data_IF_008153399856
#
_entry.id   IF_008153399856
#
_cell.length_a   1.000
_cell.length_b   1.000
_cell.length_c   1.000
_cell.angle_alpha   90.00
_cell.angle_beta   90.00
_cell.angle_gamma   90.00
#
_symmetry.space_group_name_H-M   'P 1'
#
loop_
_entity.id
_entity.type
_entity.pdbx_description
1 polymer ?
#
# COMPACT_ATOMS: atom_id res chain seq x y z
N UNK A 1 50.52 -44.31 38.21
CA UNK A 1 50.41 -43.23 37.42
C UNK A 1 50.02 -42.42 36.80
N UNK A 2 50.96 -40.97 37.13
CA UNK A 2 49.98 -39.40 36.90
C UNK A 2 50.68 -39.59 35.85
N UNK A 3 49.53 -38.74 34.36
CA UNK A 3 49.66 -37.38 34.18
C UNK A 3 48.31 -37.35 33.34
N UNK A 4 47.57 -36.22 33.50
CA UNK A 4 47.42 -35.26 33.58
C UNK A 4 46.42 -34.64 31.90
N UNK A 5 45.69 -33.82 32.05
CA UNK A 5 45.77 -32.59 31.00
C UNK A 5 44.08 -32.93 30.11
N UNK A 6 43.19 -32.45 29.96
CA UNK A 6 42.57 -31.13 29.87
C UNK A 6 41.42 -30.56 30.45
N UNK A 7 41.40 -29.66 31.38
CA UNK A 7 39.98 -29.14 31.49
C UNK A 7 39.69 -27.80 30.33
N UNK A 8 38.54 -28.04 30.29
CA UNK A 8 37.79 -26.48 29.50
C UNK A 8 36.37 -27.11 29.84
N UNK A 9 35.77 -26.47 31.20
CA UNK A 9 35.16 -24.66 30.77
C UNK A 9 33.53 -24.92 30.08
N UNK A 10 32.68 -24.23 31.17
CA UNK A 10 31.16 -23.98 30.90
C UNK A 10 31.50 -22.72 29.91
N UNK A 11 30.36 -22.54 29.21
CA UNK A 11 30.28 -21.48 28.26
C UNK A 11 28.71 -21.30 27.61
N UNK A 12 27.61 -21.22 28.09
CA UNK A 12 26.54 -20.80 27.00
C UNK A 12 27.01 -19.03 26.58
N UNK A 13 27.41 -19.28 25.48
CA UNK A 13 27.49 -17.98 24.55
C UNK A 13 26.04 -17.45 24.09
N UNK A 14 25.87 -16.81 24.93
CA UNK A 14 24.67 -15.43 24.83
C UNK A 14 25.29 -14.66 23.92
N UNK A 15 25.35 -14.36 22.67
CA UNK A 15 25.47 -13.52 21.62
C UNK A 15 25.34 -12.15 22.30
N UNK A 16 26.02 -11.48 23.07
CA UNK A 16 26.24 -10.43 23.07
C UNK A 16 26.80 -9.26 22.13
N UNK A 17 25.76 -8.22 22.07
CA UNK A 17 25.79 -7.34 20.74
C UNK A 17 27.22 -6.71 20.87
N UNK A 18 28.01 -6.98 19.01
CA UNK A 18 28.59 -6.36 19.05
C UNK A 18 28.48 -4.51 18.79
N UNK A 19 29.37 -4.15 19.06
CA UNK A 19 29.02 -2.08 19.27
C UNK A 19 28.67 -2.09 17.86
N UNK A 20 28.09 -1.41 17.68
CA UNK A 20 27.46 -0.29 16.31
C UNK A 20 28.88 0.23 16.31
N UNK A 21 29.68 1.00 15.39
CA UNK A 21 30.84 1.89 14.94
C UNK A 21 29.55 3.12 14.61
N UNK A 22 29.66 3.54 15.46
CA UNK A 22 28.88 5.46 15.07
C UNK A 22 29.75 5.91 13.91
N UNK A 23 29.42 5.59 13.04
CA UNK A 23 29.92 6.28 11.46
C UNK A 23 29.32 8.05 11.40
N UNK A 24 30.92 8.73 12.14
CA UNK A 24 30.62 9.78 12.05
C UNK A 24 29.29 10.63 10.94
N UNK A 25 28.60 11.67 11.43
CA UNK A 25 27.47 12.57 10.81
C UNK A 25 28.40 13.42 10.57
N UNK A 26 28.14 13.33 9.05
CA UNK A 26 28.93 14.41 8.17
C UNK A 26 27.88 15.82 8.45
N UNK A 27 28.40 16.53 8.18
CA UNK A 27 27.98 18.17 8.22
C UNK A 27 26.57 18.15 7.54
N UNK A 28 26.12 18.81 8.07
CA UNK A 28 24.43 19.10 7.37
C UNK A 28 24.72 20.52 6.58
N UNK A 29 25.33 20.83 5.50
CA UNK A 29 24.83 21.59 4.31
C UNK A 29 23.76 21.72 3.29
N UNK A 30 23.24 23.04 3.56
CA UNK A 30 21.85 23.36 3.37
C UNK A 30 21.80 23.88 2.19
N UNK A 31 21.56 22.61 1.20
CA UNK A 31 21.61 22.82 -0.70
C UNK A 31 20.21 22.09 -1.00
N UNK A 32 19.26 22.82 -1.46
CA UNK A 32 18.30 22.81 -3.01
C UNK A 32 17.30 21.70 -2.55
N UNK A 33 16.02 21.98 -2.15
CA UNK A 33 15.04 21.16 -2.89
C UNK A 33 15.27 19.70 -2.56
N UNK A 34 14.74 19.05 -1.41
CA UNK A 34 14.15 17.64 -0.93
C UNK A 34 12.89 17.72 -1.83
N UNK A 35 13.45 16.63 -2.90
CA UNK A 35 12.49 15.92 -3.65
C UNK A 35 11.31 14.93 -2.41
N UNK A 36 10.76 15.50 -2.11
CA UNK A 36 9.09 14.98 -1.11
C UNK A 36 8.91 13.43 -2.18
N UNK A 37 9.13 12.20 -1.91
CA UNK A 37 8.87 11.17 -2.57
C UNK A 37 7.67 10.90 -1.71
N UNK A 38 6.85 10.03 -2.69
CA UNK A 38 5.84 9.44 -2.29
C UNK A 38 5.77 7.83 -2.39
N UNK A 39 4.94 6.97 -1.46
CA UNK A 39 5.14 5.83 -2.02
C UNK A 39 3.46 5.22 -3.15
N UNK A 40 3.97 4.84 -3.90
CA UNK A 40 2.49 4.54 -5.05
C UNK A 40 2.57 2.73 -4.88
N UNK A 41 1.04 2.08 -4.90
CA UNK A 41 0.78 0.95 -5.24
C UNK A 41 0.81 0.67 -6.79
N UNK A 42 1.95 -0.48 -6.78
CA UNK A 42 1.53 -1.00 -8.49
C UNK A 42 1.08 -2.58 -8.34
N UNK A 43 0.76 -2.84 -9.27
CA UNK A 43 0.44 -4.09 -9.83
C UNK A 43 1.86 -4.33 -10.93
N UNK A 44 2.74 -5.25 -10.07
CA UNK A 44 4.26 -5.71 -11.10
C UNK A 44 4.23 -7.21 -11.65
N UNK A 45 3.12 -8.06 -11.23
CA UNK A 45 3.34 -9.28 -11.32
C UNK A 45 2.04 -9.82 -12.01
N UNK A 46 1.24 -8.90 -12.27
CA UNK A 46 0.04 -9.83 -12.87
C UNK A 46 -0.66 -11.41 -13.22
N UNK A 47 0.66 -11.58 -14.00
CA UNK A 47 0.93 -13.14 -13.92
C UNK A 47 0.70 -14.49 -13.26
N UNK A 48 1.38 -13.60 -12.13
CA UNK A 48 1.13 -14.79 -11.03
C UNK A 48 0.02 -14.41 -10.06
N UNK A 49 -0.89 -13.89 -10.56
CA UNK A 49 -2.39 -13.96 -9.66
C UNK A 49 -2.94 -15.41 -9.80
N UNK A 50 -3.03 -15.89 -8.49
CA UNK A 50 -4.36 -17.00 -8.57
C UNK A 50 -5.38 -16.65 -8.05
N UNK A 51 -5.62 -15.41 -7.65
CA UNK A 51 -6.92 -15.25 -6.94
C UNK A 51 -7.18 -15.38 -6.02
N UNK A 52 -5.92 -15.67 -4.72
CA UNK A 52 -6.18 -16.34 -3.74
C UNK A 52 -6.95 -14.90 -2.55
N UNK A 53 -7.67 -13.81 -2.94
CA UNK A 53 -8.22 -12.78 -2.18
C UNK A 53 -7.60 -12.22 -0.71
N UNK A 54 -6.36 -12.88 -0.38
CA UNK A 54 -5.59 -12.13 0.95
C UNK A 54 -4.68 -10.99 0.79
N UNK A 55 -4.95 -10.30 -0.14
CA UNK A 55 -4.51 -8.87 -0.22
C UNK A 55 -5.72 -8.13 -0.29
N UNK A 56 -7.06 -8.77 -0.46
CA UNK A 56 -7.94 -8.04 -0.36
C UNK A 56 -8.34 -8.07 1.03
N UNK A 57 -8.77 -9.11 1.77
CA UNK A 57 -8.31 -9.30 3.43
C UNK A 57 -7.70 -8.28 3.80
N UNK A 58 -6.28 -8.55 3.69
CA UNK A 58 -5.07 -7.64 4.27
C UNK A 58 -5.91 -6.09 3.86
N UNK A 59 -6.50 -5.66 2.62
CA UNK A 59 -6.84 -4.05 2.40
C UNK A 59 -7.98 -3.56 3.20
N UNK A 60 -8.72 -4.55 3.20
CA UNK A 60 -10.11 -4.15 4.12
C UNK A 60 -10.08 -4.10 5.76
N UNK A 61 -9.40 -5.04 6.02
CA UNK A 61 -8.86 -5.08 7.38
C UNK A 61 -8.05 -3.46 7.92
N UNK A 62 -7.41 -3.40 7.37
CA UNK A 62 -5.78 -2.20 7.59
C UNK A 62 -6.58 -0.68 6.81
N UNK A 63 -7.14 -0.47 5.98
CA UNK A 63 -8.04 0.24 5.33
C UNK A 63 -9.09 1.00 6.05
N UNK A 64 -10.42 0.45 5.93
CA UNK A 64 -11.59 0.39 6.50
C UNK A 64 -11.91 -0.54 8.16
N UNK A 65 -10.79 -1.47 8.61
CA UNK A 65 -11.06 -1.90 9.83
C UNK A 65 -12.14 -3.27 10.01
N UNK A 66 -12.49 -3.42 8.55
CA UNK A 66 -13.48 -4.79 8.34
C UNK A 66 -12.91 -5.62 7.52
N UNK A 67 -13.04 -6.98 8.06
CA UNK A 67 -12.76 -7.89 7.18
C UNK A 67 -13.81 -8.44 6.11
N UNK A 68 -14.03 -7.55 5.40
CA UNK A 68 -14.85 -7.34 3.99
C UNK A 68 -14.38 -7.47 2.48
N UNK A 69 -14.53 -8.25 1.18
CA UNK A 69 -13.88 -7.98 -0.07
C UNK A 69 -14.91 -6.58 -0.43
N UNK A 70 -16.06 -6.51 0.11
CA UNK A 70 -16.65 -5.24 -0.64
C UNK A 70 -15.65 -3.72 -0.06
N UNK A 71 -15.35 -3.86 1.46
CA UNK A 71 -14.64 -2.83 1.89
C UNK A 71 -13.29 -2.68 1.26
N UNK A 72 -12.87 -3.65 0.63
CA UNK A 72 -11.04 -3.63 0.13
C UNK A 72 -11.01 -2.47 -0.73
N UNK A 73 -9.87 -1.66 -0.97
CA UNK A 73 -9.71 -0.69 -1.43
C UNK A 73 -9.05 -1.21 -3.07
N UNK A 74 -8.36 -2.68 -2.84
CA UNK A 74 -7.97 -3.06 -4.36
C UNK A 74 -8.81 -4.25 -4.62
N UNK A 75 -9.49 -4.78 -6.16
CA UNK A 75 -10.50 -5.91 -5.92
C UNK A 75 -9.18 -6.69 -7.09
N UNK A 76 -9.53 -8.06 -6.54
CA UNK A 76 -9.34 -8.80 -7.55
C UNK A 76 -10.50 -9.67 -8.43
N UNK A 77 -10.88 -9.62 -9.89
CA UNK A 77 -11.71 -9.87 -10.31
C UNK A 77 -11.27 -11.15 -11.54
N UNK A 78 -12.26 -11.51 -12.36
CA UNK A 78 -12.40 -12.65 -13.03
C UNK A 78 -13.22 -12.52 -14.23
N UNK A 79 -12.32 -12.17 -15.92
CA UNK A 79 -12.95 -12.00 -16.94
C UNK A 79 -13.43 -13.52 -17.69
N UNK A 80 -15.11 -13.70 -17.55
CA UNK A 80 -14.84 -14.98 -17.86
C UNK A 80 -15.81 -16.09 -17.39
N UNK A 81 -15.78 -15.69 -15.81
CA UNK A 81 -16.52 -17.01 -15.14
C UNK A 81 -15.18 -17.29 -14.28
N UNK A 82 -15.67 -18.68 -13.94
CA UNK A 82 -14.73 -19.87 -13.07
C UNK A 82 -13.46 -19.92 -14.13
N UNK A 83 -13.42 -20.24 -15.09
CA UNK A 83 -12.65 -20.49 -16.18
C UNK A 83 -11.67 -19.12 -16.63
N UNK A 84 -11.99 -18.04 -15.94
CA UNK A 84 -11.12 -17.10 -16.74
C UNK A 84 -9.81 -16.53 -15.75
N UNK A 85 -8.60 -15.90 -16.15
CA UNK A 85 -7.70 -15.85 -15.17
C UNK A 85 -8.01 -14.22 -14.62
N UNK A 86 -7.79 -14.56 -13.16
CA UNK A 86 -7.77 -13.02 -12.42
C UNK A 86 -6.95 -12.23 -12.35
N UNK A 87 -7.61 -11.27 -12.57
CA UNK A 87 -6.70 -9.89 -12.73
C UNK A 87 -7.22 -8.80 -11.26
N UNK A 88 -5.67 -8.02 -11.02
CA UNK A 88 -5.83 -7.02 -10.14
C UNK A 88 -5.94 -5.71 -10.36
N UNK A 89 -7.00 -5.15 -9.86
CA UNK A 89 -7.62 -3.34 -10.01
C UNK A 89 -7.39 -2.72 -8.92
N UNK A 90 -6.13 -1.92 -9.29
CA UNK A 90 -5.97 -1.23 -7.86
C UNK A 90 -5.77 0.56 -8.38
N UNK A 91 -5.94 1.28 -7.37
CA UNK A 91 -5.88 2.86 -8.02
C UNK A 91 -4.46 3.20 -8.42
N UNK A 92 -4.34 4.00 -9.27
CA UNK A 92 -3.21 4.41 -9.92
C UNK A 92 -3.25 5.80 -9.58
N UNK A 93 -3.33 6.18 -8.63
CA UNK A 93 -2.97 7.60 -8.19
C UNK A 93 -2.79 8.46 -9.16
N UNK A 94 -3.60 8.46 -10.18
CA UNK A 94 -3.77 9.61 -11.42
C UNK A 94 -3.09 10.60 -10.87
N UNK A 95 -2.71 11.94 -11.82
CA UNK A 95 -1.80 12.33 -11.99
C UNK A 95 -3.10 14.18 -11.74
N UNK A 96 -4.24 13.58 -13.02
CA UNK A 96 -5.28 14.39 -12.96
C UNK A 96 -6.60 13.51 -12.48
N UNK A 97 -6.85 13.26 -11.12
CA UNK A 97 -8.17 12.37 -10.69
C UNK A 97 -9.35 12.42 -10.97
N UNK A 98 -10.29 12.59 -12.24
CA UNK A 98 -11.41 12.40 -12.02
C UNK A 98 -12.51 12.31 -11.54
N UNK A 99 -12.08 11.06 -10.62
CA UNK A 99 -12.86 10.73 -8.93
C UNK A 99 -12.68 12.46 -8.02
N UNK A 100 -11.73 13.54 -8.12
CA UNK A 100 -11.64 14.60 -7.52
C UNK A 100 -13.23 15.46 -7.89
N UNK A 101 -12.90 15.58 -9.47
CA UNK A 101 -13.77 16.34 -10.26
C UNK A 101 -14.95 16.12 -9.73
N UNK A 102 -15.58 14.87 -9.76
CA UNK A 102 -16.65 14.30 -9.80
C UNK A 102 -17.11 14.52 -8.58
N UNK A 103 -16.34 14.74 -7.32
CA UNK A 103 -16.90 14.34 -5.67
C UNK A 103 -17.55 15.89 -5.44
N UNK A 104 -18.94 16.02 -5.61
CA UNK A 104 -19.53 17.16 -4.82
C UNK A 104 -19.62 17.73 -4.00
N UNK A 105 -19.16 16.93 -2.43
CA UNK A 105 -19.17 16.24 -1.05
C UNK A 105 -17.49 16.99 -0.90
N UNK A 106 -16.79 17.36 -1.75
CA UNK A 106 -15.22 17.67 -1.13
C UNK A 106 -14.57 16.24 -0.86
N UNK A 107 -15.15 15.40 -0.54
CA UNK A 107 -14.72 14.16 0.24
C UNK A 107 -13.24 13.63 -0.32
N UNK A 108 -13.37 13.23 -1.52
CA UNK A 108 -11.95 13.46 -2.32
C UNK A 108 -11.14 14.71 -2.84
N UNK A 109 -9.87 14.83 -2.20
CA UNK A 109 -9.22 15.92 -2.59
C UNK A 109 -7.80 15.25 -2.89
N UNK A 110 -6.89 16.48 -3.21
CA UNK A 110 -5.71 15.98 -4.20
C UNK A 110 -4.78 16.28 -3.00
N UNK A 111 -3.69 15.94 -2.70
CA UNK A 111 -3.13 15.69 -1.49
C UNK A 111 -1.30 16.89 -2.59
N UNK A 112 -1.20 17.87 -1.09
CA UNK A 112 -0.17 18.60 -2.03
C UNK A 112 1.10 17.75 -2.73
N UNK A 113 1.21 16.82 -2.35
CA UNK A 113 2.53 16.17 -2.69
C UNK A 113 2.00 15.24 -3.95
N UNK A 114 0.88 15.47 -4.11
CA UNK A 114 0.77 14.24 -5.72
C UNK A 114 -0.37 13.06 -4.97
N UNK A 115 -1.52 12.70 -5.82
CA UNK A 115 -2.32 11.76 -5.78
C UNK A 115 -3.80 12.06 -4.90
N UNK A 116 -4.67 11.24 -4.62
CA UNK A 116 -5.71 11.20 -3.90
C UNK A 116 -6.01 11.25 -2.40
N UNK A 117 -6.45 12.01 -1.78
CA UNK A 117 -6.69 11.85 -0.21
C UNK A 117 -8.21 11.60 -0.23
N UNK A 118 -8.48 10.82 0.78
CA UNK A 118 -10.41 10.68 1.04
C UNK A 118 -10.42 10.91 2.48
N UNK A 119 -11.37 12.04 2.79
CA UNK A 119 -12.41 12.36 3.92
C UNK A 119 -13.50 11.68 3.64
N UNK A 120 -13.15 10.16 4.59
CA UNK A 120 -14.52 9.55 5.30
C UNK A 120 -16.06 10.52 5.71
N UNK A 121 -15.52 10.93 6.41
CA UNK A 121 -16.87 12.05 6.93
C UNK A 121 -17.36 13.10 6.31
N UNK A 122 -16.80 13.34 5.41
CA UNK A 122 -17.32 14.34 4.02
C UNK A 122 -17.75 13.59 2.95
N UNK A 123 -17.79 12.28 3.25
CA UNK A 123 -18.86 11.07 2.13
C UNK A 123 -19.88 11.40 2.09
N UNK A 124 -20.88 11.68 1.42
CA UNK A 124 -22.28 11.55 1.27
C UNK A 124 -22.73 10.17 0.81
N UNK A 125 -22.01 9.33 0.08
CA UNK A 125 -22.34 8.15 -0.55
C UNK A 125 -22.92 8.34 -1.91
N UNK A 126 -22.66 9.70 -2.64
CA UNK A 126 -23.10 9.74 -3.59
C UNK A 126 -23.09 8.70 -5.63
N UNK A 127 -22.17 8.15 -5.23
CA UNK A 127 -21.65 7.51 -6.11
C UNK A 127 -20.61 7.66 -7.61
N UNK A 128 -20.22 9.36 -7.46
CA UNK A 128 -20.14 10.08 -8.70
C UNK A 128 -18.51 9.56 -8.71
N UNK A 129 -17.97 9.41 -7.80
CA UNK A 129 -16.72 8.62 -7.73
C UNK A 129 -16.32 7.58 -8.26
N UNK A 130 -17.24 6.73 -7.86
CA UNK A 130 -16.95 5.20 -8.76
C UNK A 130 -17.21 5.15 -10.45
N UNK A 131 -18.00 6.55 -10.87
CA UNK A 131 -18.65 6.16 -12.52
C UNK A 131 -17.58 7.57 -12.77
N UNK A 132 -16.95 8.09 -12.12
CA UNK A 132 -15.25 8.96 -12.96
C UNK A 132 -14.71 7.96 -13.08
N UNK A 133 -14.28 7.08 -11.79
CA UNK A 133 -13.24 5.95 -11.83
C UNK A 133 -13.03 5.40 -13.15
N UNK A 134 -12.16 5.75 -14.23
CA UNK A 134 -11.62 4.92 -15.35
C UNK A 134 -11.08 3.36 -15.55
N UNK A 135 -10.63 3.72 -14.17
CA UNK A 135 -9.77 2.02 -13.72
C UNK A 135 -10.73 1.58 -12.96
N UNK A 136 -12.41 1.85 -12.61
CA UNK A 136 -12.79 1.17 -11.50
C UNK A 136 -12.37 0.76 -10.21
N UNK A 137 -11.44 1.42 -9.85
CA UNK A 137 -10.35 1.51 -8.82
C UNK A 137 -11.45 1.93 -7.14
N UNK A 138 -12.34 2.43 -7.61
CA UNK A 138 -13.18 2.98 -6.78
C UNK A 138 -14.53 2.28 -6.51
N UNK A 139 -15.14 1.82 -5.15
CA UNK A 139 -16.12 1.01 -4.97
C UNK A 139 -17.41 1.82 -3.82
N UNK A 140 -18.20 1.75 -3.55
CA UNK A 140 -19.16 1.59 -2.61
C UNK A 140 -19.23 0.19 -1.52
N UNK A 141 -19.20 0.77 -0.15
CA UNK A 141 -19.39 -0.42 0.96
C UNK A 141 -20.83 -0.54 1.33
N UNK A 142 -20.97 -1.49 1.86
CA UNK A 142 -22.60 -1.50 2.47
C UNK A 142 -23.29 -0.30 2.97
N UNK A 143 -22.40 0.26 3.93
CA UNK A 143 -23.24 1.90 4.04
C UNK A 143 -22.79 3.17 3.50
N UNK A 144 -22.89 2.58 2.02
CA UNK A 144 -22.91 3.53 0.98
C UNK A 144 -21.78 4.83 0.88
N UNK A 145 -20.55 4.02 1.76
CA UNK A 145 -19.45 5.43 1.85
C UNK A 145 -18.24 4.66 1.15
N UNK A 146 -17.89 5.78 -0.12
CA UNK A 146 -16.67 5.23 -0.91
C UNK A 146 -15.23 4.65 -0.29
N UNK A 147 -15.12 3.56 -0.92
CA UNK A 147 -13.85 3.19 -0.63
C UNK A 147 -12.74 3.25 -1.55
N UNK A 148 -11.66 3.74 -1.21
CA UNK A 148 -10.58 5.06 -2.05
C UNK A 148 -9.03 4.15 -1.30
N UNK A 149 -7.74 3.65 -2.15
CA UNK A 149 -6.97 2.91 -1.56
C UNK A 149 -6.26 4.12 -0.93
N UNK A 150 -5.56 3.99 0.02
CA UNK A 150 -4.25 5.19 0.68
C UNK A 150 -3.16 4.93 0.26
N UNK A 151 -2.38 3.53 -0.44
CA UNK A 151 -1.68 3.42 -0.88
C UNK A 151 -0.56 2.68 0.73
N UNK A 152 -0.97 2.45 1.43
CA UNK A 152 -0.30 1.45 2.66
C UNK A 152 0.35 0.75 2.16
N UNK A 153 -0.29 0.32 1.82
CA UNK A 153 0.78 -1.03 1.04
C UNK A 153 0.36 -2.51 1.72
N UNK A 154 -0.08 -2.78 2.77
CA UNK A 154 -0.87 -3.66 3.46
C UNK A 154 -1.17 -5.04 2.76
N UNK A 155 -2.21 -4.53 1.25
CA UNK A 155 -1.73 -5.52 0.41
C UNK A 155 -0.56 -6.43 -0.35
N UNK A 156 0.60 -5.61 -0.26
CA UNK A 156 2.16 -6.07 -0.54
C UNK A 156 2.33 -7.07 0.22
N UNK A 157 2.61 -6.84 1.91
CA UNK A 157 2.76 -7.28 2.70
C UNK A 157 2.21 -8.70 2.91
N UNK A 158 1.05 -9.17 2.37
CA UNK A 158 0.31 -10.12 2.69
C UNK A 158 -0.22 -10.96 1.16
N UNK A 159 0.59 -10.45 -0.09
CA UNK A 159 0.20 -11.81 -0.93
C UNK A 159 1.48 -12.08 -1.25
N UNK A 160 1.68 -13.47 -1.16
CA UNK A 160 2.35 -14.80 -1.17
C UNK A 160 3.27 -14.95 -2.57
N UNK A 161 2.98 -13.98 -3.61
CA UNK A 161 2.69 -14.42 -5.07
C UNK A 161 3.87 -13.33 -5.43
N UNK A 162 3.68 -12.12 -4.48
CA UNK A 162 4.96 -10.82 -5.03
C UNK A 162 3.76 -10.67 -6.29
N UNK A 163 2.43 -10.36 -6.40
CA UNK A 163 2.01 -9.70 -7.70
C UNK A 163 1.86 -8.42 -7.61
N UNK A 164 1.75 -7.20 -6.09
CA UNK A 164 1.84 -6.62 -5.97
C UNK A 164 3.37 -5.67 -5.45
N UNK A 165 3.31 -4.17 -5.72
CA UNK A 165 4.98 -3.92 -5.02
C UNK A 165 4.16 -2.19 -4.91
N UNK A 166 4.83 -2.21 -3.59
CA UNK A 166 5.30 0.00 -3.46
C UNK A 166 6.46 0.03 -4.15
N UNK A 167 6.39 1.21 -4.70
CA UNK A 167 7.71 1.83 -5.53
C UNK A 167 7.24 3.63 -4.66
N UNK A 168 8.59 4.07 -4.72
CA UNK A 168 8.61 5.44 -4.20
C UNK A 168 8.74 6.33 -5.51
N UNK A 169 7.67 6.93 -5.89
CA UNK A 169 7.22 7.87 -6.78
C UNK A 169 7.80 9.41 -6.94
N UNK A 170 8.25 10.16 -7.46
CA UNK A 170 8.52 11.65 -6.92
C UNK A 170 7.13 12.27 -6.96
N UNK A 171 7.34 13.39 -5.63
CA UNK A 171 6.12 14.24 -5.88
C UNK A 171 5.82 14.53 -6.99
N UNK A 172 4.47 14.60 -7.07
CA UNK A 172 3.67 14.89 -8.37
C UNK A 172 2.55 15.97 -8.23
N UNK A 173 2.79 17.09 -7.59
CA UNK A 173 1.80 18.10 -8.05
C UNK A 173 0.87 18.38 -8.84
N UNK A 174 -0.76 17.64 -9.08
CA UNK A 174 -1.16 17.72 -10.70
C UNK A 174 -1.74 18.93 -10.91
N UNK A 175 -2.29 19.34 -12.22
CA UNK A 175 -2.77 20.64 -12.68
C UNK A 175 -3.70 21.32 -11.38
N UNK A 176 -3.82 22.46 -11.51
CA UNK A 176 -4.86 23.11 -10.46
C UNK A 176 -5.52 22.85 -10.59
#
# INVERSE_FOLDING_TARGET
MSVAGQNRANGSDVLVDEPVKESARSPIEPSGSTLCRRRRLKVAHPERCIGCLSCMFACSRINTGHASLERSAIKIRTQGGIEGDPYVVVCHDCQDPSCVRACPAGALCRRPEGGVEFKRDLCTGCGECTKACLVGAISLDCEGKAVKCRHCGACVAFCPHAVLRLEDVPASPGPR
#
